data_IF_539530082833
#
_entry.id   IF_539530082833
#
_cell.length_a   1.000
_cell.length_b   1.000
_cell.length_c   1.000
_cell.angle_alpha   90.00
_cell.angle_beta   90.00
_cell.angle_gamma   90.00
#
_symmetry.space_group_name_H-M   'P 1'
#
loop_
_entity.id
_entity.type
_entity.pdbx_description
1 polymer ?
#
# COMPACT_ATOMS: atom_id res chain seq x y z
N UNK A 1 13.65 -24.09 -7.86
CA UNK A 1 13.38 -22.54 -7.25
C UNK A 1 13.00 -21.91 -8.61
N UNK A 2 13.25 -22.15 -9.38
CA UNK A 2 13.19 -21.20 -11.17
C UNK A 2 11.59 -21.84 -11.19
N UNK A 3 11.11 -23.06 -10.86
CA UNK A 3 9.84 -23.00 -10.73
C UNK A 3 8.82 -22.12 -10.28
N UNK A 4 9.19 -21.79 -9.17
CA UNK A 4 8.19 -21.59 -7.83
C UNK A 4 8.72 -20.04 -8.27
N UNK A 5 9.84 -19.43 -8.54
CA UNK A 5 9.68 -18.22 -8.64
C UNK A 5 10.65 -17.56 -10.27
N UNK A 6 9.58 -17.67 -11.05
CA UNK A 6 10.30 -17.91 -12.60
C UNK A 6 10.93 -16.25 -13.19
N UNK A 7 10.42 -15.43 -12.12
CA UNK A 7 10.91 -13.74 -12.21
C UNK A 7 12.54 -13.38 -11.55
N UNK A 8 12.81 -14.48 -11.62
CA UNK A 8 13.90 -14.56 -10.47
C UNK A 8 15.43 -14.38 -10.77
N UNK A 9 16.20 -13.84 -11.08
CA UNK A 9 17.36 -13.33 -11.46
C UNK A 9 18.63 -14.67 -10.73
N UNK A 10 18.39 -15.97 -10.58
CA UNK A 10 19.11 -17.19 -10.17
C UNK A 10 20.21 -17.42 -10.50
N UNK A 11 21.40 -16.41 -11.25
CA UNK A 11 22.75 -16.09 -11.41
C UNK A 11 22.99 -15.18 -10.25
N UNK A 12 22.20 -14.18 -10.04
CA UNK A 12 22.94 -13.45 -8.69
C UNK A 12 22.30 -14.24 -7.55
N UNK A 13 21.01 -14.47 -7.15
CA UNK A 13 21.11 -15.98 -6.22
C UNK A 13 22.01 -16.19 -6.05
N UNK A 14 22.65 -17.21 -6.85
CA UNK A 14 23.93 -18.15 -7.24
C UNK A 14 25.30 -17.43 -6.40
N UNK A 15 25.58 -16.23 -6.91
CA UNK A 15 26.59 -15.54 -6.52
C UNK A 15 26.18 -14.97 -5.23
N UNK A 16 25.10 -14.60 -4.56
CA UNK A 16 25.05 -14.59 -3.19
C UNK A 16 24.57 -15.26 -2.42
N UNK A 17 24.81 -17.21 -2.88
CA UNK A 17 24.62 -18.21 -1.83
C UNK A 17 26.46 -18.44 -2.18
N UNK A 18 27.12 -18.17 -2.55
CA UNK A 18 28.77 -17.92 -2.84
C UNK A 18 29.47 -16.58 -1.91
N UNK A 19 28.88 -15.77 -1.64
CA UNK A 19 29.39 -14.70 -0.59
C UNK A 19 28.96 -14.07 0.35
N UNK A 20 27.34 -14.93 0.62
CA UNK A 20 26.67 -14.08 1.97
C UNK A 20 26.06 -14.94 2.60
N UNK A 21 26.17 -14.98 4.07
CA UNK A 21 26.04 -16.48 5.19
C UNK A 21 24.22 -16.19 5.19
N UNK A 22 23.91 -15.13 4.89
CA UNK A 22 22.02 -14.69 4.79
C UNK A 22 21.92 -13.88 3.79
N UNK A 23 20.81 -14.26 3.00
CA UNK A 23 20.00 -13.07 1.94
C UNK A 23 18.73 -13.52 2.27
N UNK A 24 17.85 -12.22 1.97
CA UNK A 24 16.47 -12.82 1.66
C UNK A 24 16.16 -13.22 0.12
N UNK A 25 15.36 -14.85 -0.20
CA UNK A 25 15.23 -15.00 -1.17
C UNK A 25 13.83 -14.56 -1.61
N UNK A 26 12.73 -14.44 -0.90
CA UNK A 26 11.49 -13.52 -1.69
C UNK A 26 10.99 -13.10 0.00
N UNK A 27 10.45 -11.50 0.08
CA UNK A 27 10.32 -10.94 1.15
C UNK A 27 8.34 -11.63 1.78
N UNK A 28 8.07 -11.89 0.30
CA UNK A 28 6.33 -12.16 0.73
C UNK A 28 6.31 -13.44 0.04
N UNK A 29 5.81 -14.57 0.33
CA UNK A 29 5.67 -15.44 -0.37
C UNK A 29 4.12 -16.24 -0.12
N UNK A 30 3.37 -16.53 -1.08
CA UNK A 30 1.91 -17.16 -1.25
C UNK A 30 2.24 -18.33 -0.35
N UNK A 31 1.06 -19.00 0.03
CA UNK A 31 1.03 -19.70 1.12
C UNK A 31 0.87 -20.87 -0.12
N UNK A 32 0.33 -21.15 -1.11
CA UNK A 32 1.15 -22.18 -2.21
C UNK A 32 2.56 -22.34 -2.98
N UNK A 33 3.19 -21.19 -2.86
CA UNK A 33 4.77 -21.06 -3.24
C UNK A 33 5.17 -21.13 -1.64
N UNK A 34 4.48 -21.11 -0.57
CA UNK A 34 5.52 -21.83 1.07
C UNK A 34 5.22 -23.32 0.75
N UNK A 35 4.19 -23.72 0.78
CA UNK A 35 3.72 -25.38 0.26
C UNK A 35 5.10 -25.86 -0.66
N UNK A 36 5.17 -25.51 -2.00
CA UNK A 36 6.21 -25.61 -3.07
C UNK A 36 7.64 -25.39 -2.18
N UNK A 37 7.85 -25.03 -1.93
CA UNK A 37 9.13 -24.24 -1.12
C UNK A 37 9.67 -25.77 -0.04
N UNK A 38 8.77 -25.61 0.95
CA UNK A 38 8.70 -27.03 2.14
C UNK A 38 8.64 -28.47 1.02
N UNK A 39 7.96 -28.58 0.29
CA UNK A 39 8.05 -30.03 -0.54
C UNK A 39 9.49 -29.73 -0.53
N UNK A 40 10.53 -29.17 -0.94
CA UNK A 40 11.70 -29.15 -1.44
C UNK A 40 12.69 -30.15 -0.27
N UNK A 41 12.32 -29.73 0.69
CA UNK A 41 13.06 -30.45 1.99
C UNK A 41 14.67 -29.79 2.56
N UNK A 42 14.98 -28.54 2.06
CA UNK A 42 16.21 -28.12 1.74
C UNK A 42 15.92 -27.67 3.09
N UNK A 43 17.11 -27.40 3.79
CA UNK A 43 17.22 -26.90 5.44
C UNK A 43 17.62 -25.80 5.55
N UNK A 44 18.10 -25.19 4.09
CA UNK A 44 19.05 -23.89 4.20
C UNK A 44 18.27 -23.21 4.26
N UNK A 45 16.85 -22.91 3.18
CA UNK A 45 15.11 -22.27 3.36
C UNK A 45 14.82 -22.09 4.55
N UNK A 46 14.89 -21.17 5.47
CA UNK A 46 14.03 -20.80 6.10
C UNK A 46 13.14 -20.00 6.42
N UNK A 47 11.65 -20.34 6.64
CA UNK A 47 10.73 -19.11 6.58
C UNK A 47 10.65 -18.34 8.04
N UNK A 48 10.28 -17.11 7.73
CA UNK A 48 10.01 -16.36 8.50
C UNK A 48 8.69 -15.70 8.91
N UNK A 49 7.70 -16.26 9.90
CA UNK A 49 6.03 -15.42 10.13
C UNK A 49 6.87 -14.24 10.18
N UNK A 50 6.00 -13.21 9.42
CA UNK A 50 5.90 -11.87 9.67
C UNK A 50 4.06 -11.10 9.24
N UNK A 51 3.68 -10.63 10.19
CA UNK A 51 2.71 -9.74 10.31
C UNK A 51 2.48 -8.54 8.70
N UNK A 52 1.64 -9.45 7.87
CA UNK A 52 1.28 -8.33 6.35
C UNK A 52 0.38 -7.31 6.50
N UNK A 53 0.40 -6.68 6.68
CA UNK A 53 -0.64 -5.06 6.62
C UNK A 53 -1.23 -5.13 5.36
N UNK A 54 -2.90 -5.58 5.21
CA UNK A 54 -3.48 -5.88 3.90
C UNK A 54 -4.15 -4.63 3.79
N UNK A 55 -4.16 -4.26 2.26
CA UNK A 55 -5.43 -2.82 2.22
C UNK A 55 -6.25 -3.39 0.98
N UNK A 56 -7.32 -3.97 2.46
CA UNK A 56 -9.04 -4.49 1.07
C UNK A 56 -9.43 -3.98 0.26
N UNK A 57 -9.54 -2.43 0.70
CA UNK A 57 -10.16 -1.48 -0.71
C UNK A 57 -9.25 -0.84 -1.70
N UNK A 58 -7.96 -1.16 -1.70
CA UNK A 58 -6.99 -0.93 -2.68
C UNK A 58 -6.61 0.70 -2.60
N UNK A 59 -6.75 0.79 -3.78
CA UNK A 59 -6.46 2.39 -3.97
C UNK A 59 -7.52 3.57 -3.58
N UNK A 60 -8.57 3.03 -2.64
CA UNK A 60 -10.03 4.14 -2.68
C UNK A 60 -9.67 5.01 -1.41
N UNK A 61 -8.61 4.50 -0.22
CA UNK A 61 -8.49 5.05 0.94
C UNK A 61 -7.14 5.41 0.94
N UNK A 62 -6.12 5.30 -0.11
CA UNK A 62 -4.84 4.98 -0.49
C UNK A 62 -4.29 6.43 0.32
N UNK A 63 -4.87 7.52 0.22
CA UNK A 63 -4.12 9.18 0.66
C UNK A 63 -5.07 9.25 2.12
N UNK A 64 -6.00 8.90 2.53
CA UNK A 64 -6.53 8.74 3.72
C UNK A 64 -5.56 7.93 4.38
N UNK A 65 -5.72 6.76 4.55
CA UNK A 65 -5.07 5.28 5.22
C UNK A 65 -3.33 5.22 5.13
N UNK A 66 -2.75 5.66 4.20
CA UNK A 66 -1.39 5.72 3.76
C UNK A 66 -0.74 4.40 3.31
N UNK A 67 0.57 4.24 3.89
CA UNK A 67 0.89 3.11 3.83
C UNK A 67 2.35 3.00 4.70
N UNK A 68 2.72 1.78 5.12
CA UNK A 68 3.69 1.10 5.65
C UNK A 68 5.17 0.96 5.25
N UNK A 69 6.34 1.16 5.42
CA UNK A 69 7.26 0.21 4.80
C UNK A 69 7.70 -1.06 5.30
N UNK A 70 8.19 -1.62 4.96
CA UNK A 70 8.88 -3.35 5.13
C UNK A 70 9.19 -3.76 6.36
N UNK A 71 9.09 -2.86 7.24
CA UNK A 71 9.52 -3.10 8.53
C UNK A 71 8.00 -2.55 9.22
N UNK A 72 7.14 -2.50 8.95
CA UNK A 72 5.80 -1.97 9.53
C UNK A 72 5.61 -0.73 10.32
N UNK A 73 6.61 0.29 9.48
CA UNK A 73 6.75 1.56 10.29
C UNK A 73 5.75 2.43 9.38
N UNK A 74 4.57 2.87 9.78
CA UNK A 74 4.02 4.23 9.07
C UNK A 74 4.63 5.13 8.27
N UNK A 75 4.68 5.28 7.16
CA UNK A 75 5.34 6.46 6.32
C UNK A 75 4.69 7.10 5.56
N UNK A 76 3.26 7.38 5.90
CA UNK A 76 2.34 8.02 5.28
C UNK A 76 0.86 8.01 5.60
N UNK A 77 -0.20 8.93 5.42
CA UNK A 77 -1.78 8.70 5.85
C UNK A 77 -1.80 8.43 7.40
N UNK A 78 -2.64 7.98 7.95
CA UNK A 78 -3.39 7.61 8.79
C UNK A 78 -2.38 7.05 9.38
N UNK A 79 -1.60 6.00 8.88
CA UNK A 79 -0.46 5.03 9.37
C UNK A 79 0.80 5.12 9.58
N UNK A 80 0.81 6.73 9.40
CA UNK A 80 2.51 7.57 9.94
C UNK A 80 1.59 7.67 11.56
N UNK A 81 0.70 8.64 11.23
CA UNK A 81 -0.13 9.83 12.10
C UNK A 81 -0.50 8.85 13.59
N UNK A 82 -1.19 7.61 13.54
CA UNK A 82 -1.33 6.30 14.38
C UNK A 82 -0.22 5.26 14.95
N UNK A 83 0.62 5.88 14.30
CA UNK A 83 1.90 4.22 13.93
C UNK A 83 1.77 3.81 15.24
N UNK A 84 2.39 4.57 16.49
CA UNK A 84 2.11 3.93 17.56
C UNK A 84 0.90 3.42 18.24
N UNK A 85 -0.10 4.28 18.14
CA UNK A 85 -1.20 3.18 18.33
C UNK A 85 -1.84 2.49 17.82
N UNK A 86 -1.50 2.22 16.62
CA UNK A 86 -1.53 0.85 15.67
C UNK A 86 -0.62 -0.50 16.07
N UNK A 87 0.49 0.05 16.48
CA UNK A 87 1.11 -1.12 16.96
C UNK A 87 0.97 -2.05 18.31
N UNK A 88 0.48 -0.40 19.09
CA UNK A 88 0.60 -1.06 20.50
C UNK A 88 -1.30 -1.31 21.17
N UNK A 89 -2.26 -1.21 20.18
CA UNK A 89 -3.71 -1.33 20.32
C UNK A 89 -4.02 -2.62 19.84
N UNK A 90 -4.73 -3.16 20.55
CA UNK A 90 -5.23 -3.90 19.61
C UNK A 90 -6.96 -3.43 19.22
N UNK A 91 -7.35 -2.73 19.40
CA UNK A 91 -8.42 -1.77 19.36
C UNK A 91 -8.28 -1.36 17.68
N UNK A 92 -9.80 -1.28 17.18
CA UNK A 92 -9.81 -1.10 15.56
C UNK A 92 -9.62 0.85 15.82
N UNK A 93 -9.18 1.46 14.67
CA UNK A 93 -9.40 2.76 14.72
C UNK A 93 -10.70 2.96 13.87
N UNK A 94 -11.92 3.58 14.81
CA UNK A 94 -13.11 3.89 13.32
C UNK A 94 -12.84 5.61 13.17
N UNK A 95 -13.02 5.64 11.76
CA UNK A 95 -12.80 6.85 10.78
C UNK A 95 -14.34 7.51 10.32
N UNK A 96 -14.21 8.36 10.25
CA UNK A 96 -15.52 9.04 10.09
C UNK A 96 -16.00 9.05 8.43
N UNK A 97 -14.83 8.37 7.54
CA UNK A 97 -15.22 8.40 6.35
C UNK A 97 -15.91 7.25 5.27
N UNK A 98 -17.24 7.48 4.95
CA UNK A 98 -18.12 6.88 4.32
C UNK A 98 -17.97 6.16 3.05
N UNK A 99 -17.77 4.59 2.93
CA UNK A 99 -17.16 4.40 1.83
C UNK A 99 -17.91 4.27 0.57
N UNK A 100 -19.34 4.54 0.69
CA UNK A 100 -20.03 4.47 -0.31
C UNK A 100 -19.91 5.91 -0.95
N UNK A 101 -19.91 7.09 -0.35
CA UNK A 101 -19.72 8.40 -0.91
C UNK A 101 -18.49 8.59 -1.25
N UNK A 102 -16.78 7.87 -0.67
CA UNK A 102 -16.23 7.99 -1.64
C UNK A 102 -15.68 7.15 -2.73
N UNK A 103 -16.34 5.62 -3.17
CA UNK A 103 -16.53 5.46 -3.95
C UNK A 103 -17.04 6.23 -4.74
N UNK A 104 -18.50 6.55 -5.15
CA UNK A 104 -19.20 7.88 -5.96
C UNK A 104 -18.16 8.42 -6.16
N UNK A 105 -17.53 9.72 -5.52
CA UNK A 105 -17.02 10.61 -5.57
C UNK A 105 -15.78 10.32 -6.44
N UNK A 106 -14.93 9.19 -5.83
CA UNK A 106 -13.92 8.92 -6.44
C UNK A 106 -14.21 8.20 -8.06
N UNK A 107 -14.92 7.60 -8.42
CA UNK A 107 -15.74 7.53 -9.71
C UNK A 107 -16.13 8.53 -10.81
N UNK A 108 -16.63 9.65 -10.09
CA UNK A 108 -16.80 10.78 -10.82
C UNK A 108 -15.50 11.78 -10.68
N UNK A 109 -14.98 11.92 -10.12
CA UNK A 109 -13.68 12.23 -10.45
C UNK A 109 -12.61 11.67 -11.34
N UNK A 110 -12.52 10.53 -11.43
CA UNK A 110 -12.06 10.19 -12.79
C UNK A 110 -12.93 9.61 -13.93
N UNK A 111 -14.06 9.71 -14.16
CA UNK A 111 -14.68 10.61 -15.03
C UNK A 111 -14.63 11.99 -15.44
N UNK A 112 -14.32 12.89 -15.21
CA UNK A 112 -14.15 13.97 -15.01
C UNK A 112 -12.84 14.55 -15.21
N UNK A 113 -11.75 13.33 -14.77
CA UNK A 113 -10.35 13.48 -14.76
C UNK A 113 -9.90 13.54 -16.81
N UNK A 114 -10.96 12.15 -16.94
CA UNK A 114 -10.55 11.95 -18.28
C UNK A 114 -11.40 13.03 -19.23
N UNK A 115 -12.06 13.50 -19.06
CA UNK A 115 -12.82 14.51 -20.46
C UNK A 115 -12.12 15.61 -20.31
N UNK A 116 -11.79 16.04 -18.90
CA UNK A 116 -10.74 17.58 -18.68
C UNK A 116 -9.41 17.49 -19.50
N UNK A 117 -8.82 16.36 -19.59
CA UNK A 117 -7.53 15.22 -19.43
C UNK A 117 -6.62 16.15 -18.51
N UNK A 118 -7.14 16.96 -17.24
CA UNK A 118 -6.76 16.73 -16.08
C UNK A 118 -5.71 15.92 -15.46
N UNK A 119 -4.51 16.55 -14.96
CA UNK A 119 -3.10 15.97 -14.54
C UNK A 119 -3.26 14.96 -13.39
N UNK A 120 -4.31 16.36 -12.38
CA UNK A 120 -4.82 15.87 -11.16
C UNK A 120 -6.16 16.32 -10.57
N UNK A 121 -6.89 15.66 -9.96
CA UNK A 121 -7.78 16.09 -9.28
C UNK A 121 -8.01 15.56 -8.19
N UNK A 122 -8.52 16.82 -6.67
CA UNK A 122 -9.23 16.28 -5.55
C UNK A 122 -10.06 16.80 -5.14
N UNK A 123 -10.83 15.91 -4.13
CA UNK A 123 -12.02 16.37 -3.45
C UNK A 123 -12.07 16.08 -2.02
N UNK A 124 -12.72 16.68 -1.21
CA UNK A 124 -13.07 16.66 0.66
C UNK A 124 -14.75 17.08 0.20
N UNK A 125 -15.41 16.54 1.33
CA UNK A 125 -16.71 16.14 1.48
C UNK A 125 -16.96 16.03 3.60
N UNK A 126 -17.00 17.26 3.72
CA UNK A 126 -17.12 17.72 5.28
C UNK A 126 -18.48 18.03 5.84
N UNK A 127 -19.02 17.70 6.49
CA UNK A 127 -19.96 17.41 7.67
C UNK A 127 -20.26 18.54 8.44
N UNK A 128 -20.45 20.38 7.88
CA UNK A 128 -20.16 21.22 8.72
C UNK A 128 -20.76 21.44 9.86
N UNK A 129 -21.28 20.52 10.17
CA UNK A 129 -21.81 20.53 12.12
C UNK A 129 -21.23 20.00 13.00
N UNK A 130 -20.36 19.32 12.42
CA UNK A 130 -19.23 18.22 13.49
C UNK A 130 -17.90 17.97 12.76
N UNK A 131 -17.32 19.07 11.49
CA UNK A 131 -16.11 19.05 10.93
C UNK A 131 -15.96 17.43 10.34
N UNK A 132 -16.48 16.69 10.63
CA UNK A 132 -15.94 14.48 10.14
C UNK A 132 -15.92 15.47 8.98
N UNK A 133 -15.21 15.00 8.28
CA UNK A 133 -14.71 14.17 6.94
C UNK A 133 -15.22 12.49 6.28
N UNK A 134 -16.30 12.65 5.42
CA UNK A 134 -16.84 11.81 5.25
C UNK A 134 -16.45 11.58 4.19
N UNK A 135 -15.77 12.19 2.91
CA UNK A 135 -14.75 11.53 1.75
C UNK A 135 -13.78 12.57 1.68
N UNK A 136 -12.38 11.73 1.52
CA UNK A 136 -11.03 12.88 1.06
C UNK A 136 -10.68 11.73 -0.32
N UNK A 137 -10.71 12.64 -0.98
CA UNK A 137 -9.94 11.98 -2.48
C UNK A 137 -8.94 12.82 -3.45
N UNK A 138 -7.97 12.31 -3.88
CA UNK A 138 -6.57 12.84 -4.69
C UNK A 138 -6.41 11.86 -5.50
N UNK A 139 -5.94 12.25 -6.84
CA UNK A 139 -6.13 11.21 -7.81
C UNK A 139 -4.68 12.07 -9.07
N UNK A 140 -3.80 11.55 -9.45
CA UNK A 140 -4.09 10.05 -9.27
C UNK A 140 -3.54 9.37 -7.71
N UNK A 141 -4.46 8.29 -7.52
CA UNK A 141 -3.96 7.24 -6.42
C UNK A 141 -3.03 5.74 -6.60
N UNK A 142 -2.87 5.33 -5.54
CA UNK A 142 -2.06 4.32 -5.96
C UNK A 142 -2.75 2.91 -5.04
N UNK A 143 -2.35 2.03 -5.23
CA UNK A 143 -2.72 0.65 -4.54
C UNK A 143 -1.71 0.45 -3.38
N UNK A 144 -2.22 0.53 -1.99
CA UNK A 144 -0.55 0.65 -0.81
C UNK A 144 0.04 -1.17 -1.01
N UNK A 145 -1.22 -2.19 -1.47
CA UNK A 145 -0.42 -3.72 -1.78
C UNK A 145 0.81 -3.81 -2.77
N UNK A 146 0.50 -2.73 -3.75
CA UNK A 146 1.38 -3.02 -4.64
C UNK A 146 2.60 -1.71 -5.05
N UNK A 147 3.52 -1.85 -4.37
CA UNK A 147 4.77 -1.11 -4.22
C UNK A 147 5.65 -0.22 -5.39
N UNK A 148 5.53 -1.40 -5.70
CA UNK A 148 6.45 -1.60 -6.94
C UNK A 148 6.31 -0.53 -8.16
N UNK A 149 5.24 -0.37 -8.38
CA UNK A 149 5.02 0.85 -9.82
C UNK A 149 4.16 2.17 -8.71
N UNK A 150 4.21 2.25 -8.16
CA UNK A 150 3.90 3.84 -7.84
C UNK A 150 4.99 4.89 -7.57
N UNK A 151 4.58 5.95 -8.67
CA UNK A 151 5.43 6.96 -8.52
C UNK A 151 5.03 8.49 -7.79
N UNK A 152 6.16 9.02 -7.43
CA UNK A 152 6.16 10.35 -6.86
C UNK A 152 4.59 11.25 -7.02
N UNK A 153 4.08 11.00 -7.63
CA UNK A 153 3.38 11.77 -8.24
C UNK A 153 2.13 11.38 -7.58
N UNK A 154 1.90 10.40 -7.61
CA UNK A 154 0.60 9.25 -7.17
C UNK A 154 1.08 9.27 -5.55
N UNK A 155 1.98 9.42 -4.98
CA UNK A 155 2.01 9.81 -4.04
C UNK A 155 1.17 10.99 -3.11
N UNK A 156 1.20 11.97 -3.69
CA UNK A 156 0.94 13.72 -3.80
C UNK A 156 -0.19 13.94 -2.95
N UNK A 157 -0.73 13.60 -1.82
CA UNK A 157 -2.25 14.14 -1.55
C UNK A 157 -2.60 15.27 -1.95
N UNK A 158 -2.94 15.83 -2.63
CA UNK A 158 -3.36 17.05 -3.62
C UNK A 158 -4.30 18.21 -2.45
N UNK A 159 -5.10 17.23 -1.78
CA UNK A 159 -6.35 17.82 -0.66
C UNK A 159 -5.33 18.59 0.52
N UNK A 160 -3.96 17.91 0.79
CA UNK A 160 -3.25 18.67 1.92
C UNK A 160 -1.89 19.06 1.69
N UNK A 161 -1.01 18.87 0.42
CA UNK A 161 0.25 19.17 -0.65
C UNK A 161 -0.25 19.62 -1.81
N UNK A 162 -0.89 19.63 -1.88
CA UNK A 162 -1.42 20.63 -3.45
C UNK A 162 -1.57 22.06 -3.09
N UNK A 163 -0.52 22.59 -4.26
CA UNK A 163 -0.57 23.98 -4.23
C UNK A 163 -0.84 24.11 -5.46
N UNK A 164 -1.85 25.08 -5.95
CA UNK A 164 -2.01 26.23 -6.88
C UNK A 164 -2.96 27.23 -6.76
N UNK A 165 -2.00 27.93 -8.14
CA UNK A 165 -2.73 29.24 -7.79
C UNK A 165 -4.09 29.55 -8.78
N UNK A 166 -4.94 30.16 -7.76
CA UNK A 166 -6.70 30.69 -8.42
C UNK A 166 -6.79 31.26 -9.62
#
# INVERSE_FOLDING_TARGET
LNIIFPNKDFNKIKKQLDTKKFFWLEKKVSEENYEKLMKLGDNSIKPEEKVLRMYPQKNLFSHIIGQIDDDNNGISGLEKSFDEVLRNSQKPIKLTVDKDVQFLIRKELIKYQEIFKSKGSAAILMNVNNGNILSLISLPDFNPNERQNITDVNFINRVTKGTYEL
#
